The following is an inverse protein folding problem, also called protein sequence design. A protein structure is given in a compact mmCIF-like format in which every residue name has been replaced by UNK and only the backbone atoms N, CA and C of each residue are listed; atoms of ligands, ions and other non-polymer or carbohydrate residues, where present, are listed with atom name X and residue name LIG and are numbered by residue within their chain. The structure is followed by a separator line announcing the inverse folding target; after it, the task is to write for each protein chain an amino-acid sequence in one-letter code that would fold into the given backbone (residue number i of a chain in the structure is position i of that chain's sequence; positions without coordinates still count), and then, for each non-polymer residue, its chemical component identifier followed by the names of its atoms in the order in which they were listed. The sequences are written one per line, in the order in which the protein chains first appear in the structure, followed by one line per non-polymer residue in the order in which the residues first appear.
data_IF_644272725245
#
_entry.id   IF_644272725245
#
_cell.length_a   1.000
_cell.length_b   1.000
_cell.length_c   1.000
_cell.angle_alpha   90.00
_cell.angle_beta   90.00
_cell.angle_gamma   90.00
#
_symmetry.space_group_name_H-M   'P 1'
#
loop_
_entity.id
_entity.type
_entity.pdbx_description
1 polymer ?
#
# COMPACT_ATOMS: atom_id res chain seq x y z
N UNK A 1 8.21 -12.37 9.11
CA UNK A 1 7.50 -12.61 7.77
C UNK A 1 9.03 -12.18 6.54
N UNK A 2 8.97 -12.98 5.29
CA UNK A 2 9.52 -12.57 3.95
C UNK A 2 9.45 -11.31 3.40
N UNK A 3 9.94 -10.49 3.43
CA UNK A 3 10.14 -9.05 2.20
C UNK A 3 9.02 -9.58 1.47
N UNK A 4 8.61 -10.67 0.72
CA UNK A 4 8.01 -11.09 -0.21
C UNK A 4 5.97 -11.17 0.09
N UNK A 5 5.97 -11.04 0.87
CA UNK A 5 4.59 -10.78 1.60
C UNK A 5 3.75 -9.09 1.64
N UNK A 6 4.77 -8.17 1.86
CA UNK A 6 4.56 -7.14 1.81
C UNK A 6 4.34 -6.53 0.45
N UNK A 7 5.16 -7.04 -0.61
CA UNK A 7 5.12 -6.62 -1.68
C UNK A 7 4.02 -7.29 -2.40
N UNK A 8 3.31 -8.62 -2.05
CA UNK A 8 1.80 -8.78 -3.12
C UNK A 8 0.94 -8.22 -2.22
N UNK A 9 0.92 -7.68 -0.85
CA UNK A 9 -0.47 -7.43 -0.76
C UNK A 9 -0.04 -5.63 -1.28
N UNK A 10 1.15 -5.16 -1.34
CA UNK A 10 1.33 -3.80 -2.14
C UNK A 10 0.60 -3.61 -3.57
N UNK A 11 1.16 -5.09 -4.27
CA UNK A 11 0.33 -5.33 -5.77
C UNK A 11 -1.36 -5.60 -5.91
N UNK A 12 -2.10 -6.34 -4.99
CA UNK A 12 -2.75 -6.37 -4.63
C UNK A 12 -3.83 -4.61 -4.29
N UNK A 13 -3.35 -4.06 -3.67
CA UNK A 13 -3.94 -3.02 -3.22
C UNK A 13 -3.68 -1.92 -4.55
N UNK A 14 -2.53 -1.55 -4.84
CA UNK A 14 -2.35 -1.27 -6.39
C UNK A 14 -3.36 -1.40 -7.55
N UNK A 15 -3.47 -2.66 -7.73
CA UNK A 15 -4.49 -3.54 -8.59
C UNK A 15 -5.95 -2.97 -8.19
N UNK A 16 -6.28 -2.88 -6.64
CA UNK A 16 -7.59 -2.10 -6.51
C UNK A 16 -7.66 -0.67 -6.67
N UNK A 17 -6.53 0.26 -7.33
CA UNK A 17 -6.93 1.17 -7.48
C UNK A 17 -7.97 1.51 -9.06
N UNK A 18 -8.38 2.75 -8.82
CA UNK A 18 -8.93 3.01 -10.03
C UNK A 18 -7.48 3.32 -11.56
N UNK A 19 -7.61 2.97 -12.22
CA UNK A 19 -7.02 2.95 -13.43
C UNK A 19 -6.84 4.65 -14.00
N UNK A 20 -5.46 4.88 -14.46
CA UNK A 20 -5.19 5.88 -14.77
C UNK A 20 -6.44 7.09 -15.56
N UNK A 21 -6.34 7.90 -15.09
CA UNK A 21 -7.31 8.86 -15.84
C UNK A 21 -9.04 8.42 -15.23
N UNK A 22 -9.37 7.58 -14.36
CA UNK A 22 -10.98 7.73 -14.17
C UNK A 22 -10.35 7.90 -12.05
N UNK A 23 -10.73 9.49 -12.40
CA UNK A 23 -10.39 9.41 -10.80
C UNK A 23 -11.65 8.94 -9.97
N UNK A 24 -11.37 8.14 -8.78
CA UNK A 24 -12.42 7.82 -7.93
C UNK A 24 -12.12 8.32 -6.19
N UNK A 25 -12.29 9.29 -6.33
CA UNK A 25 -11.74 9.58 -4.69
C UNK A 25 -12.27 8.87 -3.63
N UNK A 26 -13.37 8.29 -3.57
CA UNK A 26 -13.74 7.32 -2.59
C UNK A 26 -12.53 6.18 -2.01
N UNK A 27 -12.85 5.46 -3.59
CA UNK A 27 -12.30 4.22 -3.92
C UNK A 27 -10.32 4.24 -3.40
N UNK A 28 -9.86 5.95 -3.60
CA UNK A 28 -8.35 5.66 -3.40
C UNK A 28 -8.19 5.86 -2.33
N UNK A 29 -9.28 6.70 -1.16
CA UNK A 29 -9.40 6.59 -0.38
C UNK A 29 -9.36 5.38 0.94
N UNK A 30 -10.42 4.45 0.68
CA UNK A 30 -10.58 3.51 0.86
C UNK A 30 -9.67 2.68 1.23
N UNK A 31 -8.73 2.40 0.22
CA UNK A 31 -7.47 1.77 -0.40
C UNK A 31 -5.97 2.58 0.71
N UNK A 32 -6.05 3.97 0.60
CA UNK A 32 -5.06 4.32 1.81
C UNK A 32 -5.21 3.89 3.27
N UNK A 33 -6.65 4.07 3.14
CA UNK A 33 -6.78 3.65 4.73
C UNK A 33 -6.85 1.98 5.24
N UNK A 34 -6.80 1.12 4.35
CA UNK A 34 -6.69 -0.26 4.29
C UNK A 34 -5.00 -0.36 4.23
N UNK A 35 -4.27 0.46 3.27
CA UNK A 35 -2.87 0.42 3.67
C UNK A 35 -2.27 1.04 4.61
N UNK A 36 -2.77 2.02 5.59
CA UNK A 36 -1.99 2.35 6.70
C UNK A 36 -2.49 1.61 7.90
N UNK A 37 -3.40 0.83 8.01
CA UNK A 37 -3.77 -0.01 8.62
C UNK A 37 -3.07 -1.18 8.68
N UNK A 38 -2.76 -1.90 7.21
CA UNK A 38 -1.69 -2.84 7.04
C UNK A 38 -0.24 -2.80 7.48
N UNK A 39 0.21 -1.36 6.62
CA UNK A 39 1.49 -0.48 7.26
C UNK A 39 1.61 -0.79 8.71
N UNK A 40 0.87 -0.49 9.71
CA UNK A 40 0.90 -0.56 11.27
C UNK A 40 0.76 -2.02 11.93
N UNK A 41 0.19 -3.12 11.03
CA UNK A 41 0.55 -4.27 11.56
C UNK A 41 2.02 -4.52 10.99
N UNK A 42 2.38 -4.58 9.96
CA UNK A 42 3.48 -5.23 9.59
C UNK A 42 4.71 -4.29 10.49
N UNK A 43 4.78 -3.25 10.74
CA UNK A 43 5.86 -2.36 11.45
C UNK A 43 5.81 -3.18 13.06
N UNK A 44 4.40 -3.51 13.62
CA UNK A 44 4.52 -4.52 14.48
C UNK A 44 5.32 -5.78 14.82
N UNK A 45 4.89 -6.64 13.24
CA UNK A 45 5.54 -7.39 12.41
C UNK A 45 7.15 -7.50 13.03
N UNK A 46 7.51 -6.54 12.25
CA UNK A 46 9.10 -6.22 11.40
C UNK A 46 9.71 -4.63 11.62
N UNK A 47 10.58 -4.74 12.98
CA UNK A 47 11.21 -3.03 12.91
C UNK A 47 12.09 -2.74 11.65
N UNK A 48 12.31 -3.84 10.54
CA UNK A 48 12.82 -3.66 9.59
C UNK A 48 11.98 -2.89 8.36
N UNK A 49 10.42 -2.97 8.48
CA UNK A 49 9.27 -2.51 8.04
C UNK A 49 9.39 -1.22 7.46
N UNK A 50 9.33 -0.52 6.08
CA UNK A 50 9.48 0.80 6.30
C UNK A 50 7.81 1.25 5.63
N UNK A 51 6.86 1.94 6.40
CA UNK A 51 5.90 2.62 6.28
C UNK A 51 5.77 3.14 4.84
N UNK A 52 6.66 4.47 4.67
CA UNK A 52 7.00 4.99 3.32
C UNK A 52 6.81 3.91 2.05
N UNK A 53 7.88 3.42 2.21
CA UNK A 53 8.51 2.08 1.22
C UNK A 53 7.28 1.07 0.38
N UNK A 54 6.59 0.81 1.63
CA UNK A 54 5.22 -0.16 1.20
C UNK A 54 4.17 1.15 1.02
N UNK A 55 3.99 2.40 1.26
CA UNK A 55 3.11 3.04 0.56
C UNK A 55 3.41 3.70 -0.93
N UNK A 56 4.67 4.33 -1.01
CA UNK A 56 5.29 4.06 -1.88
C UNK A 56 4.67 3.08 -3.79
N UNK A 57 4.47 1.75 -3.14
CA UNK A 57 4.65 0.57 -3.30
C UNK A 57 3.16 0.42 -3.99
N UNK A 58 2.52 1.18 -3.35
CA UNK A 58 0.96 0.99 -3.72
C UNK A 58 0.28 1.94 -5.18
N UNK A 59 1.24 3.72 -3.99
CA UNK A 59 -0.02 4.88 -4.83
C UNK A 59 1.30 5.29 -6.38
N UNK A 60 2.54 4.92 -6.23
CA UNK A 60 3.10 5.01 -7.13
C UNK A 60 3.33 6.50 -7.16
N UNK A 61 3.95 7.60 -6.43
CA UNK A 61 4.75 8.50 -6.44
C UNK A 61 5.89 8.59 -5.87
N UNK A 62 6.34 7.83 -7.11
CA UNK A 62 7.91 7.64 -6.92
C UNK A 62 8.62 8.87 -7.65
N UNK A 63 9.12 9.68 -7.58
CA UNK A 63 10.03 10.72 -8.08
C UNK A 63 9.84 10.56 -9.83
#
# INVERSE_FOLDING_TARGET
MSRKHYREAAAVLRAALPPKGKRQPTRTQTVREVAAGLASMFAQDNIHFRRSTFMDAIFEDAP
#
